data_IF_194818395992
#
_entry.id   IF_194818395992
#
_cell.length_a   1.000
_cell.length_b   1.000
_cell.length_c   1.000
_cell.angle_alpha   90.00
_cell.angle_beta   90.00
_cell.angle_gamma   90.00
#
_symmetry.space_group_name_H-M   'P 1'
#
loop_
_entity.id
_entity.type
_entity.pdbx_description
1 polymer ?
#
# COMPACT_ATOMS: atom_id res chain seq x y z
N UNK A 1 -70.39 19.13 52.61
CA UNK A 1 -68.71 18.27 52.14
C UNK A 1 -68.66 17.42 50.69
N UNK A 2 -69.51 16.63 50.46
CA UNK A 2 -69.33 16.13 48.99
C UNK A 2 -69.42 16.49 47.82
N UNK A 3 -70.47 17.69 47.89
CA UNK A 3 -70.73 18.64 46.72
C UNK A 3 -69.03 19.00 46.48
N UNK A 4 -68.20 19.51 47.23
CA UNK A 4 -66.60 20.52 47.52
C UNK A 4 -65.77 19.35 46.89
N UNK A 5 -65.69 18.07 47.65
CA UNK A 5 -65.13 17.29 46.94
C UNK A 5 -65.25 16.92 45.55
N UNK A 6 -65.80 16.92 44.62
CA UNK A 6 -66.57 16.78 43.59
C UNK A 6 -66.13 17.80 42.75
N UNK A 7 -66.37 18.88 42.99
CA UNK A 7 -65.78 20.05 42.31
C UNK A 7 -63.92 19.91 42.27
N UNK A 8 -63.30 19.77 44.02
CA UNK A 8 -61.82 19.44 43.75
C UNK A 8 -61.13 18.31 42.65
N UNK A 9 -61.99 17.17 42.70
CA UNK A 9 -61.61 15.71 41.42
C UNK A 9 -61.99 16.09 39.96
N UNK A 10 -63.08 17.36 40.05
CA UNK A 10 -63.18 17.90 38.77
C UNK A 10 -61.80 19.08 37.97
N UNK A 11 -61.18 19.79 38.82
CA UNK A 11 -60.21 20.81 38.93
C UNK A 11 -58.87 19.80 38.68
N UNK A 12 -58.51 19.09 39.38
CA UNK A 12 -57.17 17.80 38.91
C UNK A 12 -57.23 17.17 37.83
N UNK A 13 -58.53 17.03 37.26
CA UNK A 13 -58.68 16.43 35.96
C UNK A 13 -58.67 17.24 34.50
N UNK A 14 -58.77 18.44 34.76
CA UNK A 14 -58.59 19.76 33.81
C UNK A 14 -56.68 19.91 33.41
N UNK A 15 -56.40 19.63 34.81
CA UNK A 15 -54.75 20.04 34.26
C UNK A 15 -53.85 19.42 34.00
N UNK A 16 -54.25 18.24 32.95
CA UNK A 16 -53.73 17.35 31.93
C UNK A 16 -53.60 17.31 30.92
N UNK A 17 -54.58 18.37 30.52
CA UNK A 17 -54.42 18.91 28.86
C UNK A 17 -53.70 19.53 27.88
N UNK A 18 -53.10 20.14 28.73
CA UNK A 18 -52.43 21.29 28.38
C UNK A 18 -50.81 20.67 28.05
N UNK A 19 -50.38 20.00 28.12
CA UNK A 19 -49.08 19.47 27.60
C UNK A 19 -48.67 19.06 26.38
N UNK A 20 -50.02 18.26 25.80
CA UNK A 20 -49.46 17.90 24.23
C UNK A 20 -49.89 18.69 23.07
N UNK A 21 -50.60 20.11 23.75
CA UNK A 21 -50.93 21.23 22.57
C UNK A 21 -49.54 21.82 22.20
N UNK A 22 -48.68 21.97 22.75
CA UNK A 22 -47.40 22.62 22.31
C UNK A 22 -46.56 22.06 21.60
N UNK A 23 -46.89 20.24 22.27
CA UNK A 23 -46.21 19.47 21.08
C UNK A 23 -46.71 19.33 19.43
N UNK A 24 -48.20 19.07 19.81
CA UNK A 24 -48.72 18.88 18.54
C UNK A 24 -48.46 20.14 17.71
N UNK A 25 -48.61 21.66 18.38
CA UNK A 25 -47.95 22.42 17.08
C UNK A 25 -46.89 23.00 16.86
N UNK A 26 -45.88 22.06 17.83
CA UNK A 26 -44.14 22.19 17.40
C UNK A 26 -44.50 20.67 15.95
N UNK A 27 -45.17 20.07 16.31
CA UNK A 27 -44.91 19.13 15.30
C UNK A 27 -45.39 19.26 13.82
N UNK A 28 -46.80 19.89 14.02
CA UNK A 28 -47.55 20.57 12.76
C UNK A 28 -46.06 21.89 12.02
N UNK A 29 -45.58 22.59 13.23
CA UNK A 29 -44.86 23.54 12.35
C UNK A 29 -43.76 22.91 11.58
N UNK A 30 -42.82 21.94 11.94
CA UNK A 30 -41.78 20.98 11.60
C UNK A 30 -42.46 20.25 10.65
N UNK A 31 -43.35 19.91 10.39
CA UNK A 31 -44.11 18.72 8.82
C UNK A 31 -44.54 20.34 7.98
N UNK A 32 -45.05 21.17 8.34
CA UNK A 32 -45.25 22.54 7.63
C UNK A 32 -44.07 23.44 6.92
N UNK A 33 -42.83 23.21 7.70
CA UNK A 33 -41.68 23.44 6.91
C UNK A 33 -41.36 23.28 5.73
N UNK A 34 -41.03 23.55 4.33
CA UNK A 34 -40.76 23.20 3.17
C UNK A 34 -39.54 21.73 3.53
N UNK A 35 -39.64 21.15 3.22
CA UNK A 35 -38.63 20.50 2.90
C UNK A 35 -37.73 21.21 2.12
N UNK A 36 -36.39 21.24 2.49
CA UNK A 36 -34.62 21.66 2.16
C UNK A 36 -34.29 20.87 0.69
N UNK A 37 -34.86 22.10 -0.29
CA UNK A 37 -34.33 21.97 -1.49
C UNK A 37 -33.50 20.77 -1.87
N UNK A 38 -33.58 19.63 -2.27
CA UNK A 38 -32.73 18.41 -2.71
C UNK A 38 -31.79 18.96 -4.00
N UNK A 39 -30.80 19.16 -3.89
CA UNK A 39 -29.81 18.83 -4.74
C UNK A 39 -29.90 18.15 -6.16
N UNK A 40 -30.05 18.19 -7.66
CA UNK A 40 -30.55 17.34 -8.52
C UNK A 40 -29.37 16.56 -8.42
N UNK A 41 -29.28 15.42 -8.81
CA UNK A 41 -28.62 14.22 -8.88
C UNK A 41 -27.47 14.85 -10.07
N UNK A 42 -26.29 14.65 -9.73
CA UNK A 42 -25.21 14.57 -10.67
C UNK A 42 -25.28 14.13 -11.79
N UNK A 43 -25.60 14.58 -13.16
CA UNK A 43 -25.81 13.91 -14.35
C UNK A 43 -24.94 12.99 -14.79
N UNK A 44 -25.31 11.65 -14.30
CA UNK A 44 -24.23 10.20 -14.70
C UNK A 44 -24.11 10.64 -16.47
N UNK A 45 -22.76 11.29 -16.38
CA UNK A 45 -22.30 11.12 -18.40
C UNK A 45 -21.98 9.82 -18.64
N UNK A 46 -22.83 8.92 -19.34
CA UNK A 46 -22.71 7.85 -20.64
C UNK A 46 -21.04 7.69 -20.77
N UNK A 47 -20.35 6.44 -20.12
CA UNK A 47 -18.85 6.66 -20.80
C UNK A 47 -19.19 5.95 -22.00
N UNK A 48 -18.34 5.96 -23.04
CA UNK A 48 -18.37 5.28 -23.96
C UNK A 48 -17.44 3.73 -23.86
N UNK A 49 -18.28 3.05 -23.84
CA UNK A 49 -18.03 1.31 -23.72
C UNK A 49 -16.72 0.80 -24.37
N UNK A 50 -15.35 0.76 -24.09
CA UNK A 50 -14.30 0.32 -24.81
C UNK A 50 -14.78 -0.71 -25.49
N UNK A 51 -14.73 -1.37 -26.62
CA UNK A 51 -14.65 -2.42 -27.18
C UNK A 51 -13.20 -3.14 -27.43
N UNK A 52 -13.22 -3.87 -26.76
CA UNK A 52 -11.50 -4.86 -26.65
C UNK A 52 -11.48 -5.61 -27.85
N UNK A 53 -10.92 -4.77 -28.93
CA UNK A 53 -10.39 -6.06 -29.94
C UNK A 53 -9.09 -6.31 -29.82
N UNK A 54 -9.15 -8.40 -29.52
CA UNK A 54 -7.93 -8.31 -29.96
C UNK A 54 -7.47 -9.35 -30.98
N UNK A 55 -8.49 -9.60 -31.78
CA UNK A 55 -7.83 -10.08 -32.79
C UNK A 55 -6.75 -9.78 -33.80
N UNK A 56 -6.02 -10.59 -33.72
CA UNK A 56 -5.02 -10.77 -34.27
C UNK A 56 -3.93 -10.51 -33.25
N UNK A 57 -3.96 -9.99 -31.38
CA UNK A 57 -3.16 -9.68 -31.20
C UNK A 57 -2.82 -11.05 -29.98
N UNK A 58 -1.76 -11.54 -29.57
CA UNK A 58 -1.34 -12.77 -29.03
C UNK A 58 -1.64 -12.65 -27.78
N UNK A 59 -2.31 -14.02 -26.87
CA UNK A 59 -3.05 -13.65 -25.52
C UNK A 59 -1.70 -13.66 -24.00
N UNK A 60 -2.03 -12.88 -23.38
CA UNK A 60 -1.11 -12.75 -22.58
C UNK A 60 -0.83 -13.99 -21.40
N UNK A 61 -1.46 -14.66 -21.79
CA UNK A 61 -1.47 -16.11 -20.95
C UNK A 61 -0.85 -16.82 -21.71
N UNK A 62 -0.33 -16.94 -22.84
CA UNK A 62 0.67 -17.68 -23.86
C UNK A 62 1.95 -17.28 -23.66
N UNK A 63 2.94 -18.62 -23.02
CA UNK A 63 3.86 -18.14 -22.63
C UNK A 63 4.64 -18.07 -24.10
N UNK A 64 5.81 -16.54 -24.26
CA UNK A 64 6.59 -16.18 -25.33
C UNK A 64 6.74 -17.57 -25.96
N UNK A 65 6.61 -17.37 -26.98
CA UNK A 65 7.44 -18.20 -27.65
C UNK A 65 8.28 -17.64 -28.48
N UNK A 66 9.62 -17.93 -28.13
CA UNK A 66 10.68 -17.68 -28.51
C UNK A 66 10.75 -16.34 -29.82
N UNK A 67 10.65 -15.59 -29.21
CA UNK A 67 11.39 -14.37 -30.05
C UNK A 67 11.63 -13.20 -29.00
N UNK A 68 12.06 -13.42 -27.84
CA UNK A 68 12.76 -12.29 -27.69
C UNK A 68 13.23 -13.03 -25.96
N UNK A 69 14.09 -14.53 -26.16
CA UNK A 69 15.21 -14.93 -25.05
C UNK A 69 15.27 -13.41 -24.96
N UNK A 70 15.82 -12.76 -24.02
CA UNK A 70 16.32 -11.59 -24.35
C UNK A 70 18.11 -12.11 -23.87
N UNK A 71 18.37 -12.84 -24.74
CA UNK A 71 20.12 -13.12 -24.98
C UNK A 71 20.65 -12.05 -24.60
N UNK A 72 20.54 -11.31 -23.27
CA UNK A 72 21.12 -10.12 -23.02
C UNK A 72 22.64 -10.55 -22.49
N UNK A 73 22.99 -12.20 -22.70
CA UNK A 73 24.12 -12.76 -22.21
C UNK A 73 24.55 -12.94 -20.67
N UNK A 74 23.58 -12.55 -20.10
CA UNK A 74 23.50 -12.16 -18.63
C UNK A 74 23.28 -13.56 -17.80
N UNK A 75 24.15 -14.19 -17.06
CA UNK A 75 23.86 -15.03 -16.35
C UNK A 75 24.65 -15.31 -14.70
N UNK A 76 23.87 -15.69 -13.99
CA UNK A 76 24.81 -16.12 -12.58
C UNK A 76 26.29 -16.72 -12.90
N UNK A 77 27.00 -15.98 -12.11
CA UNK A 77 28.06 -16.65 -11.96
C UNK A 77 28.21 -17.90 -10.62
N UNK A 78 27.72 -18.90 -11.70
CA UNK A 78 27.88 -20.29 -10.49
C UNK A 78 29.16 -20.63 -10.36
N UNK A 79 30.56 -20.22 -10.94
CA UNK A 79 31.66 -20.74 -10.50
C UNK A 79 32.54 -19.96 -9.55
N UNK A 80 31.87 -19.22 -9.15
CA UNK A 80 32.57 -18.13 -7.82
C UNK A 80 32.10 -18.56 -6.40
N UNK A 81 32.40 -18.28 -5.85
CA UNK A 81 32.48 -18.59 -4.13
C UNK A 81 31.41 -17.94 -3.64
N UNK A 82 30.29 -18.80 -3.16
CA UNK A 82 29.07 -17.40 -2.58
C UNK A 82 29.93 -17.14 -1.19
N UNK A 83 29.26 -15.66 -1.44
CA UNK A 83 29.65 -14.55 0.31
C UNK A 83 28.64 -15.13 0.79
N UNK A 84 28.90 -14.80 2.24
CA UNK A 84 28.33 -14.64 3.19
C UNK A 84 26.49 -14.21 3.36
N UNK A 85 26.73 -12.85 2.37
CA UNK A 85 25.56 -12.43 2.76
C UNK A 85 24.90 -12.82 1.51
N UNK A 86 25.16 -13.61 0.79
CA UNK A 86 23.97 -14.09 -0.32
C UNK A 86 22.70 -15.00 0.13
N UNK A 87 23.54 -15.74 1.42
CA UNK A 87 22.21 -17.03 2.26
C UNK A 87 20.98 -15.80 2.39
N UNK A 88 21.45 -15.35 2.81
CA UNK A 88 19.87 -14.05 3.15
C UNK A 88 19.18 -13.48 1.57
N UNK A 89 17.93 -12.76 2.00
CA UNK A 89 17.07 -11.81 1.35
C UNK A 89 17.15 -10.68 1.58
N UNK A 90 17.47 -10.00 0.55
CA UNK A 90 17.27 -8.27 0.24
C UNK A 90 16.58 -7.99 1.71
N UNK A 91 15.23 -8.58 1.48
CA UNK A 91 13.90 -7.77 2.28
C UNK A 91 14.68 -7.78 3.50
N UNK A 92 15.05 -8.98 4.29
CA UNK A 92 15.50 -8.98 5.64
C UNK A 92 17.16 -8.55 5.85
N UNK A 93 17.79 -7.72 5.21
CA UNK A 93 18.91 -7.20 5.55
C UNK A 93 18.27 -5.45 5.59
N UNK A 94 19.23 -5.07 6.45
CA UNK A 94 19.08 -3.77 6.84
C UNK A 94 20.01 -2.90 6.65
N UNK A 95 20.15 -1.87 5.73
CA UNK A 95 21.53 -0.61 6.10
C UNK A 95 21.70 -0.20 7.53
N UNK A 96 22.88 -0.09 8.46
CA UNK A 96 22.38 0.64 9.55
C UNK A 96 23.59 2.08 9.53
N UNK A 97 24.24 1.97 8.20
CA UNK A 97 25.73 3.42 8.30
C UNK A 97 26.33 2.90 7.22
N UNK A 98 27.30 3.83 7.09
CA UNK A 98 28.49 3.92 6.16
C UNK A 98 30.01 4.01 7.05
N UNK A 99 30.92 3.67 6.84
CA UNK A 99 32.35 3.74 7.21
C UNK A 99 33.15 4.06 6.14
N UNK A 100 33.83 4.97 6.64
CA UNK A 100 34.82 5.80 5.74
C UNK A 100 36.40 5.14 6.27
N UNK A 101 37.19 4.01 5.80
CA UNK A 101 38.32 4.03 6.00
C UNK A 101 39.70 4.37 4.93
N UNK A 102 40.56 5.10 5.12
CA UNK A 102 41.65 5.11 4.26
C UNK A 102 41.08 6.07 2.60
N UNK A 103 39.83 6.71 2.93
CA UNK A 103 39.23 6.85 1.64
C UNK A 103 38.34 5.87 0.95
N UNK A 104 38.00 4.53 1.63
CA UNK A 104 36.94 3.98 1.01
C UNK A 104 36.05 3.90 1.66
N UNK A 105 34.66 3.99 0.91
CA UNK A 105 33.67 3.88 1.27
C UNK A 105 33.11 2.67 1.34
N UNK A 106 32.28 2.04 2.75
CA UNK A 106 31.80 0.89 3.33
C UNK A 106 30.74 0.68 3.60
N UNK A 107 29.26 -0.27 3.63
CA UNK A 107 28.16 0.09 3.86
C UNK A 107 28.05 -1.06 4.64
N UNK A 108 27.42 -0.27 5.78
CA UNK A 108 27.22 -1.48 7.20
C UNK A 108 25.82 -2.02 6.89
N UNK A 109 25.57 -3.45 6.66
CA UNK A 109 24.45 -4.00 6.85
C UNK A 109 24.12 -5.02 8.01
N UNK A 110 23.15 -5.24 8.49
CA UNK A 110 22.77 -6.02 9.75
C UNK A 110 21.68 -6.76 9.26
N UNK A 111 22.28 -8.42 9.10
CA UNK A 111 21.31 -9.10 8.71
C UNK A 111 20.29 -9.64 10.13
N UNK A 112 19.41 -11.05 9.97
CA UNK A 112 18.71 -11.31 10.63
C UNK A 112 19.28 -11.61 12.02
N UNK A 113 20.06 -12.12 11.76
CA UNK A 113 21.17 -12.79 13.33
C UNK A 113 21.16 -11.65 13.79
N UNK A 114 21.05 -10.48 13.95
CA UNK A 114 21.58 -9.01 14.77
C UNK A 114 23.20 -8.70 14.25
N UNK A 115 23.65 -9.63 13.82
CA UNK A 115 25.41 -9.23 13.34
C UNK A 115 25.02 -7.93 11.93
N UNK A 116 26.42 -6.77 12.15
CA UNK A 116 26.89 -6.22 11.05
C UNK A 116 27.97 -6.76 10.12
N UNK A 117 27.78 -6.38 8.90
CA UNK A 117 28.82 -6.68 8.01
C UNK A 117 28.66 -5.87 7.54
N UNK A 118 30.50 -5.43 7.54
CA UNK A 118 31.17 -4.41 6.34
C UNK A 118 30.99 -4.48 5.17
N UNK A 119 30.31 -4.31 4.20
CA UNK A 119 30.54 -4.21 2.76
C UNK A 119 31.20 -3.49 1.73
N UNK A 120 31.59 -3.67 0.71
CA UNK A 120 32.69 -2.80 -0.76
C UNK A 120 31.56 -3.43 -1.78
N UNK A 121 31.96 -1.87 -2.63
CA UNK A 121 31.53 -2.05 -3.98
C UNK A 121 32.08 -3.42 -4.43
N UNK A 122 31.06 -4.04 -5.21
CA UNK A 122 31.56 -5.58 -6.01
C UNK A 122 31.72 -6.53 -5.64
N UNK A 123 30.89 -6.61 -4.03
CA UNK A 123 30.32 -7.48 -2.99
C UNK A 123 29.22 -8.00 -3.30
N UNK A 124 29.19 -9.39 -3.54
CA UNK A 124 27.57 -10.21 -3.68
C UNK A 124 26.79 -9.75 -2.14
N UNK A 125 25.75 -9.76 -2.40
CA UNK A 125 24.14 -9.66 -1.38
C UNK A 125 23.28 -10.02 -2.11
N UNK A 126 22.75 -10.82 -1.06
CA UNK A 126 20.82 -11.24 -1.76
C UNK A 126 21.31 -12.83 -2.17
N UNK A 127 19.51 -13.33 -2.36
CA UNK A 127 19.79 -15.06 -3.27
C UNK A 127 20.08 -14.45 -4.54
N UNK A 128 19.87 -13.29 -5.11
CA UNK A 128 19.59 -13.21 -6.50
C UNK A 128 21.13 -12.52 -7.46
N UNK A 129 21.88 -13.15 -7.13
CA UNK A 129 23.31 -12.45 -7.23
C UNK A 129 23.76 -11.59 -7.26
N UNK A 130 23.33 -10.04 -6.16
CA UNK A 130 23.05 -9.07 -6.29
C UNK A 130 24.49 -8.38 -6.12
N UNK A 131 25.18 -7.82 -6.95
CA UNK A 131 26.15 -7.13 -6.94
C UNK A 131 26.36 -5.43 -6.46
N UNK A 132 26.97 -5.38 -5.60
CA UNK A 132 27.00 -4.01 -4.99
C UNK A 132 27.60 -3.23 -6.14
N UNK A 133 27.04 -2.05 -6.70
CA UNK A 133 27.12 -1.05 -7.86
C UNK A 133 27.34 0.44 -6.87
N UNK A 134 27.11 0.68 -5.85
CA UNK A 134 27.30 2.20 -5.25
C UNK A 134 26.80 2.24 -3.58
N UNK A 135 27.91 3.22 -3.26
CA UNK A 135 27.73 2.96 -1.52
C UNK A 135 26.82 4.80 -1.09
N UNK A 136 25.86 5.28 -1.16
CA UNK A 136 25.81 6.33 -0.61
C UNK A 136 25.63 6.47 0.71
N UNK A 137 25.72 7.43 1.97
CA UNK A 137 25.38 7.90 2.74
C UNK A 137 24.27 6.92 3.33
N UNK A 138 22.57 6.71 2.94
CA UNK A 138 21.45 6.48 2.84
C UNK A 138 21.05 5.27 2.28
N UNK A 139 21.71 4.38 1.25
CA UNK A 139 21.71 3.66 0.51
C UNK A 139 22.89 2.90 0.22
N UNK A 140 22.43 1.37 0.08
CA UNK A 140 23.39 0.97 -0.92
C UNK A 140 22.56 0.41 -2.04
N UNK A 141 23.31 0.73 -3.48
CA UNK A 141 22.51 0.48 -4.95
C UNK A 141 23.36 -0.79 -5.22
N UNK A 142 22.49 -1.52 -5.78
CA UNK A 142 22.90 -3.17 -6.26
C UNK A 142 22.49 -3.70 -7.89
N UNK A 143 22.63 -4.39 -8.35
CA UNK A 143 22.08 -5.29 -9.38
C UNK A 143 21.89 -6.54 -9.10
N UNK A 144 20.65 -6.99 -9.38
CA UNK A 144 20.56 -8.54 -9.51
C UNK A 144 20.39 -9.40 -10.37
N UNK A 145 20.57 -10.42 -10.32
CA UNK A 145 20.33 -11.66 -11.56
C UNK A 145 19.08 -12.32 -11.18
N UNK A 146 18.11 -12.07 -11.70
CA UNK A 146 17.05 -12.63 -11.90
C UNK A 146 16.22 -13.00 -12.70
N UNK A 147 15.72 -14.69 -12.60
CA UNK A 147 14.95 -15.23 -13.77
C UNK A 147 14.38 -14.34 -14.69
N UNK A 148 14.12 -13.95 -16.27
CA UNK A 148 13.12 -13.39 -16.85
C UNK A 148 11.96 -14.24 -17.30
N UNK A 149 11.37 -15.71 -16.48
CA UNK A 149 10.60 -16.31 -16.58
C UNK A 149 10.24 -17.27 -18.10
N UNK A 150 11.53 -16.68 -19.41
CA UNK A 150 11.66 -17.41 -20.38
C UNK A 150 12.66 -18.32 -20.72
N UNK A 151 13.45 -18.86 -19.62
CA UNK A 151 14.93 -19.54 -19.66
C UNK A 151 15.73 -18.72 -19.61
N UNK A 152 15.74 -17.58 -19.49
CA UNK A 152 16.71 -16.75 -19.46
C UNK A 152 16.77 -15.62 -18.16
N UNK A 153 18.01 -14.45 -18.19
CA UNK A 153 18.05 -14.00 -16.87
C UNK A 153 18.30 -12.05 -17.63
N UNK A 154 17.42 -11.84 -16.25
CA UNK A 154 17.68 -10.04 -16.48
C UNK A 154 18.64 -9.75 -15.63
N UNK A 155 19.06 -7.78 -15.47
CA UNK A 155 19.51 -7.58 -14.56
C UNK A 155 18.29 -6.88 -14.37
N UNK A 156 18.12 -6.60 -12.38
CA UNK A 156 16.76 -5.40 -12.23
C UNK A 156 17.98 -5.21 -11.23
N UNK A 157 17.93 -3.90 -11.26
CA UNK A 157 18.46 -2.73 -10.11
C UNK A 157 17.98 -2.79 -8.88
N UNK A 158 18.60 -2.86 -7.80
CA UNK A 158 17.57 -2.98 -6.10
C UNK A 158 18.64 -2.24 -5.28
N UNK A 159 18.32 -1.83 -3.97
CA UNK A 159 18.69 -0.58 -3.50
C UNK A 159 18.02 -1.11 -1.53
N UNK A 160 19.13 -1.42 -1.01
CA UNK A 160 19.22 -0.96 0.60
C UNK A 160 19.02 0.26 1.36
N UNK A 161 17.94 0.52 1.96
CA UNK A 161 17.98 1.97 2.45
C UNK A 161 18.67 1.46 3.92
N UNK A 162 18.86 2.87 4.64
CA UNK A 162 19.20 3.11 5.48
C UNK A 162 17.87 3.14 6.63
N UNK A 163 17.96 2.14 7.60
CA UNK A 163 16.98 1.64 8.38
C UNK A 163 17.09 2.86 9.71
N UNK A 164 16.06 3.89 9.83
CA UNK A 164 15.80 4.36 11.02
C UNK A 164 15.63 3.58 12.65
#
# INVERSE_FOLDING_TARGET
MRRLAVVSVLGLLAACSGRDASLNQFIETIRSEPGGRVEPLPEVKPFDAFAYSAVGKRSPFVPGGSGASSNTGVRPNVNRPREFLEQFSLDTMKMVGTLQISGRKFGLLRVPDGRVHRVEVGNYVGQADGRITAIADNKISLTEVVPDGLGGYIERPAAIGLSE
#
